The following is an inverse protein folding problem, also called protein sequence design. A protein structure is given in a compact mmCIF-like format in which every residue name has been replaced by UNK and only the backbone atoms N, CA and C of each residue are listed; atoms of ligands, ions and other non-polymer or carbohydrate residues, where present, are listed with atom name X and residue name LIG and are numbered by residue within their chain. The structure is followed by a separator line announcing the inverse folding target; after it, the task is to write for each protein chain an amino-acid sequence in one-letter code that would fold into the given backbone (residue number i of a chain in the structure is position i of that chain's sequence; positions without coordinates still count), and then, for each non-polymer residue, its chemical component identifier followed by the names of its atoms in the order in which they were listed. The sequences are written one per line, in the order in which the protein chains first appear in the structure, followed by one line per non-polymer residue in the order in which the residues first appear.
data_IF_605877012441
#
_entry.id   IF_605877012441
#
_cell.length_a   1.000
_cell.length_b   1.000
_cell.length_c   1.000
_cell.angle_alpha   90.00
_cell.angle_beta   90.00
_cell.angle_gamma   90.00
#
_symmetry.space_group_name_H-M   'P 1'
#
loop_
_entity.id
_entity.type
_entity.pdbx_description
1 polymer ?
#
# COMPACT_ATOMS: atom_id res chain seq x y z
N UNK A 1 0.90 -51.07 47.90
CA UNK A 1 1.90 -51.04 48.07
C UNK A 1 3.11 -50.54 46.70
N UNK A 2 2.65 -49.20 46.60
CA UNK A 2 3.78 -48.33 46.52
C UNK A 2 2.94 -47.24 45.62
N UNK A 3 2.17 -46.18 46.40
CA UNK A 3 1.81 -44.64 45.50
C UNK A 3 3.50 -44.26 45.61
N UNK A 4 4.41 -44.10 44.25
CA UNK A 4 4.99 -42.57 44.32
C UNK A 4 5.62 -42.34 42.63
N UNK A 5 5.35 -41.22 42.65
CA UNK A 5 5.81 -40.35 42.16
C UNK A 5 5.21 -39.50 41.34
N UNK A 6 4.03 -38.31 41.22
CA UNK A 6 3.86 -37.54 40.52
C UNK A 6 4.13 -36.21 41.27
N UNK A 7 5.45 -36.08 41.30
CA UNK A 7 5.90 -34.40 41.19
C UNK A 7 7.03 -34.18 40.91
N UNK A 8 7.09 -33.45 39.57
CA UNK A 8 8.32 -33.40 38.29
C UNK A 8 7.82 -33.06 37.65
N UNK A 9 6.80 -32.42 37.01
CA UNK A 9 6.72 -31.49 35.73
C UNK A 9 7.31 -29.77 36.26
N UNK A 10 8.63 -29.71 36.51
CA UNK A 10 9.26 -28.06 36.05
C UNK A 10 8.73 -27.88 35.18
N UNK A 11 7.63 -27.01 35.11
CA UNK A 11 6.64 -26.20 33.99
C UNK A 11 8.34 -25.37 33.20
N UNK A 12 8.81 -25.66 32.59
CA UNK A 12 9.69 -25.42 31.40
C UNK A 12 8.21 -24.32 30.56
N UNK A 13 8.37 -23.29 31.22
CA UNK A 13 7.57 -22.44 29.80
C UNK A 13 8.23 -22.91 28.55
N UNK A 14 8.06 -23.53 27.69
CA UNK A 14 8.12 -23.91 26.81
C UNK A 14 7.12 -22.76 25.90
N UNK A 15 8.25 -21.48 25.74
CA UNK A 15 7.56 -20.42 25.09
C UNK A 15 7.47 -21.32 23.59
N UNK A 16 6.36 -21.08 23.01
CA UNK A 16 5.80 -21.89 21.84
C UNK A 16 6.60 -20.61 20.56
N UNK A 17 7.43 -21.72 19.60
CA UNK A 17 8.36 -21.04 18.52
C UNK A 17 7.44 -20.00 18.17
N UNK A 18 6.26 -19.82 18.10
CA UNK A 18 5.08 -19.31 17.60
C UNK A 18 4.93 -17.84 17.81
N UNK A 19 4.82 -18.01 19.35
CA UNK A 19 4.93 -16.58 20.29
C UNK A 19 6.21 -15.95 20.35
N UNK A 20 7.25 -16.44 20.46
CA UNK A 20 8.27 -15.68 20.24
C UNK A 20 8.83 -15.12 18.72
N UNK A 21 8.09 -15.51 17.30
CA UNK A 21 8.32 -15.11 16.48
C UNK A 21 7.22 -13.55 16.55
N UNK A 22 5.88 -14.07 17.00
CA UNK A 22 5.38 -12.95 17.16
C UNK A 22 5.44 -12.07 18.18
N UNK A 23 6.00 -12.17 19.26
CA UNK A 23 6.69 -11.04 20.23
C UNK A 23 8.25 -10.32 19.49
N UNK A 24 8.52 -11.03 19.04
CA UNK A 24 10.13 -10.52 18.03
C UNK A 24 9.54 -9.32 16.77
N UNK A 25 8.33 -9.94 16.19
CA UNK A 25 7.81 -9.13 15.02
C UNK A 25 7.39 -7.98 15.61
N UNK A 26 6.49 -8.18 16.52
CA UNK A 26 5.89 -6.91 17.18
C UNK A 26 6.73 -5.89 17.85
N UNK A 27 7.73 -6.46 18.69
CA UNK A 27 9.01 -5.17 18.97
C UNK A 27 9.56 -4.61 18.15
N UNK A 28 9.80 -5.06 16.65
CA UNK A 28 10.56 -4.55 15.21
C UNK A 28 9.30 -3.52 14.93
N UNK A 29 8.24 -3.99 14.89
CA UNK A 29 7.28 -3.02 14.79
C UNK A 29 6.96 -1.80 15.58
N UNK A 30 6.80 -2.05 16.77
CA UNK A 30 6.92 -0.73 17.42
C UNK A 30 8.51 0.20 17.69
N UNK A 31 9.90 -0.71 17.36
CA UNK A 31 11.28 0.19 17.32
C UNK A 31 11.32 1.08 15.93
N UNK A 32 10.95 0.07 15.12
CA UNK A 32 10.74 1.10 13.90
C UNK A 32 9.41 2.37 13.86
N UNK A 33 8.69 1.93 14.45
CA UNK A 33 7.35 3.06 14.38
C UNK A 33 7.36 4.13 15.16
N UNK A 34 8.27 3.69 16.59
CA UNK A 34 8.80 5.04 17.11
C UNK A 34 10.01 5.64 16.80
N UNK A 35 11.22 5.06 16.14
CA UNK A 35 12.28 5.71 15.61
C UNK A 35 11.81 6.88 14.39
N UNK A 36 10.57 5.77 13.14
CA UNK A 36 9.94 6.49 12.66
C UNK A 36 9.43 8.22 13.00
N UNK A 37 8.73 8.08 14.32
CA UNK A 37 7.88 8.91 14.49
C UNK A 37 9.02 10.32 15.65
N UNK A 38 10.03 10.04 15.80
CA UNK A 38 11.24 10.98 15.93
C UNK A 38 11.65 11.32 14.95
N UNK A 39 11.62 11.19 13.86
CA UNK A 39 11.84 11.25 12.58
C UNK A 39 10.78 12.29 11.79
N UNK A 40 9.83 12.26 12.29
CA UNK A 40 8.74 13.10 11.56
C UNK A 40 7.91 12.61 10.68
N UNK A 41 8.41 11.32 10.45
CA UNK A 41 7.97 10.96 8.78
C UNK A 41 6.62 10.15 9.03
N UNK A 42 5.54 9.50 7.72
CA UNK A 42 4.51 9.34 7.45
C UNK A 42 4.40 7.80 8.33
N UNK A 43 3.36 7.40 8.94
CA UNK A 43 3.50 6.04 9.67
C UNK A 43 3.64 5.25 8.47
N UNK A 44 2.90 5.22 7.39
CA UNK A 44 2.80 4.25 6.04
C UNK A 44 4.69 4.45 5.98
N UNK A 45 5.44 4.91 6.00
CA UNK A 45 7.24 4.59 5.76
C UNK A 45 7.11 3.78 6.69
N UNK A 46 6.98 3.93 7.44
CA UNK A 46 7.18 2.88 8.83
C UNK A 46 6.56 1.53 8.79
N UNK A 47 5.54 1.22 8.06
CA UNK A 47 4.81 0.11 7.52
C UNK A 47 5.64 -0.56 6.43
N UNK A 48 5.99 -0.01 5.50
CA UNK A 48 6.85 -0.49 4.63
C UNK A 48 7.84 -0.99 4.89
N UNK A 49 9.15 -0.06 5.91
CA UNK A 49 10.33 -0.25 5.98
C UNK A 49 9.88 -1.71 7.87
N UNK A 50 8.94 -1.44 8.17
CA UNK A 50 8.85 -3.05 8.95
C UNK A 50 8.43 -3.72 8.45
N UNK A 51 7.66 -3.90 7.43
CA UNK A 51 7.66 -5.04 6.39
C UNK A 51 8.80 -5.59 5.62
N UNK A 52 9.88 -4.87 5.48
CA UNK A 52 10.66 -5.48 4.67
C UNK A 52 11.61 -6.08 5.36
N UNK A 53 11.69 -5.55 6.90
CA UNK A 53 12.43 -6.27 7.87
C UNK A 53 12.87 -7.53 8.22
N UNK A 54 11.41 -7.54 8.48
CA UNK A 54 10.41 -8.24 9.07
C UNK A 54 10.11 -9.89 7.81
N UNK A 55 10.18 -9.27 6.47
CA UNK A 55 9.70 -10.05 5.57
C UNK A 55 10.79 -11.22 5.27
N UNK A 56 11.01 -12.13 4.18
CA UNK A 56 11.69 -13.28 3.94
C UNK A 56 13.20 -12.30 3.35
N UNK A 57 13.32 -11.35 3.12
CA UNK A 57 15.12 -10.91 2.87
C UNK A 57 15.58 -10.13 3.82
N UNK A 58 14.85 -9.99 4.99
CA UNK A 58 15.07 -9.35 6.46
C UNK A 58 15.35 -10.38 7.36
N UNK A 59 14.79 -10.21 8.21
CA UNK A 59 14.73 -11.24 9.64
C UNK A 59 13.71 -12.62 9.64
N UNK A 60 13.08 -12.74 8.27
CA UNK A 60 12.43 -13.65 8.28
C UNK A 60 11.55 -14.31 9.30
N UNK A 61 10.94 -13.45 10.29
CA UNK A 61 10.46 -13.80 11.14
C UNK A 61 8.72 -14.43 10.12
N UNK A 62 8.04 -13.58 9.32
CA UNK A 62 7.01 -13.63 8.78
C UNK A 62 7.46 -14.76 7.46
N UNK A 63 7.19 -15.57 7.30
CA UNK A 63 7.21 -17.09 6.84
C UNK A 63 6.78 -17.04 5.75
N UNK A 64 5.19 -16.89 6.28
CA UNK A 64 3.80 -17.60 5.44
C UNK A 64 3.71 -15.92 4.22
N UNK A 65 4.25 -15.92 3.38
CA UNK A 65 3.83 -14.45 1.68
C UNK A 65 2.33 -14.54 1.65
N UNK A 66 2.00 -15.80 1.79
CA UNK A 66 0.41 -16.28 1.06
C UNK A 66 -0.57 -15.72 2.27
N UNK A 67 -0.42 -15.93 3.62
CA UNK A 67 -0.81 -15.34 4.38
C UNK A 67 -1.08 -13.85 4.81
N UNK A 68 0.35 -12.87 4.73
CA UNK A 68 0.35 -11.61 4.45
C UNK A 68 -0.41 -10.89 3.67
N UNK A 69 -0.20 -11.73 2.00
CA UNK A 69 -0.86 -11.12 1.21
C UNK A 69 -2.21 -10.87 0.75
N UNK A 70 -2.58 -12.18 1.48
CA UNK A 70 -4.35 -12.47 2.39
C UNK A 70 -4.65 -11.03 2.75
N UNK A 71 -4.00 -11.35 3.88
CA UNK A 71 -4.20 -9.99 5.16
C UNK A 71 -4.27 -8.36 4.36
N UNK A 72 -3.24 -8.70 3.54
CA UNK A 72 -3.46 -7.37 3.05
C UNK A 72 -4.29 -6.98 1.85
N UNK A 73 -4.85 -7.69 1.24
CA UNK A 73 -6.07 -7.80 0.51
C UNK A 73 -7.32 -7.22 1.30
N UNK A 74 -7.44 -7.95 2.47
CA UNK A 74 -8.79 -7.28 3.42
C UNK A 74 -8.24 -6.23 3.90
N UNK A 75 -6.86 -6.04 4.32
CA UNK A 75 -7.13 -4.42 4.96
C UNK A 75 -6.79 -3.07 3.85
N UNK A 76 -6.82 -3.53 2.66
CA UNK A 76 -6.75 -2.38 1.45
C UNK A 76 -8.85 -2.55 1.11
N UNK A 77 -9.35 -3.76 1.43
CA UNK A 77 -10.49 -3.36 0.75
C UNK A 77 -11.15 -2.78 1.80
N UNK A 78 -11.14 -3.04 3.48
CA UNK A 78 -11.53 -2.54 4.30
C UNK A 78 -11.20 -0.70 4.27
N UNK A 79 -9.81 -0.44 4.24
CA UNK A 79 -9.63 1.09 3.65
C UNK A 79 -10.71 1.20 2.66
N UNK A 80 -10.52 0.84 1.29
CA UNK A 80 -11.32 1.52 0.34
C UNK A 80 -12.84 1.68 0.68
N UNK A 81 -13.83 0.34 1.29
CA UNK A 81 -15.01 0.65 2.16
C UNK A 81 -15.28 1.83 3.13
N UNK A 82 -14.22 2.08 3.50
CA UNK A 82 -14.40 3.22 4.86
C UNK A 82 -14.39 4.33 4.14
N UNK A 83 -13.17 4.47 2.92
CA UNK A 83 -13.15 6.08 2.29
C UNK A 83 -14.38 6.30 1.66
N UNK A 84 -15.20 5.00 1.13
CA UNK A 84 -16.19 4.83 0.09
C UNK A 84 -17.11 5.78 0.48
N UNK A 85 -17.25 5.49 2.23
CA UNK A 85 -18.08 5.97 2.87
C UNK A 85 -18.49 7.28 3.23
N UNK A 86 -16.74 7.64 3.27
CA UNK A 86 -16.41 8.96 3.43
C UNK A 86 -16.16 9.90 2.56
N UNK A 87 -16.30 9.78 1.28
CA UNK A 87 -16.30 9.98 0.01
C UNK A 87 -17.97 10.39 -0.11
N UNK A 88 -17.76 12.16 -0.99
CA UNK A 88 -19.33 12.72 -0.97
C UNK A 88 -19.13 12.43 -2.89
N UNK A 89 -20.19 11.49 -3.29
CA UNK A 89 -20.21 11.44 -4.45
C UNK A 89 -20.79 12.98 -5.35
N UNK A 90 -21.51 13.57 -4.84
CA UNK A 90 -22.35 14.89 -5.05
C UNK A 90 -20.83 16.22 -5.03
N UNK A 91 -19.86 16.41 -4.46
CA UNK A 91 -18.91 17.17 -4.41
C UNK A 91 -17.74 16.01 -5.96
N UNK A 92 -17.44 14.81 -5.67
CA UNK A 92 -16.85 14.48 -6.97
C UNK A 92 -17.24 14.58 -8.03
N UNK A 93 -18.46 14.69 -8.17
CA UNK A 93 -19.34 14.78 -9.45
C UNK A 93 -19.14 16.32 -9.96
N UNK A 94 -19.46 17.33 -8.61
CA UNK A 94 -19.58 18.43 -8.88
C UNK A 94 -17.47 18.97 -9.74
N UNK A 95 -16.90 18.11 -8.92
CA UNK A 95 -14.82 18.91 -9.28
C UNK A 95 -14.64 17.69 -10.31
N UNK A 96 -15.51 16.83 -11.59
CA UNK A 96 -15.35 16.00 -12.71
C UNK A 96 -14.44 17.30 -13.23
N UNK A 97 -14.34 17.98 -13.83
CA UNK A 97 -13.25 18.90 -14.84
C UNK A 97 -11.78 18.55 -14.50
N UNK A 98 -11.80 18.91 -12.68
CA UNK A 98 -10.24 18.93 -12.00
C UNK A 98 -9.60 17.12 -11.73
N UNK A 99 -10.90 16.58 -11.77
CA UNK A 99 -10.98 14.83 -11.70
C UNK A 99 -10.42 14.52 -13.23
N UNK A 100 -11.28 14.47 -14.34
CA UNK A 100 -10.88 13.96 -15.87
C UNK A 100 -9.80 14.88 -16.06
N UNK A 101 -9.34 15.98 -16.63
CA UNK A 101 -8.43 17.01 -16.74
C UNK A 101 -7.19 16.57 -16.15
N UNK A 102 -7.20 16.37 -15.04
CA UNK A 102 -5.70 16.12 -13.60
C UNK A 102 -5.79 14.97 -13.96
N UNK A 103 -6.15 13.70 -14.72
CA UNK A 103 -5.90 12.19 -14.78
C UNK A 103 -5.10 12.29 -16.55
N UNK A 104 -5.79 12.92 -17.25
CA UNK A 104 -5.73 13.36 -18.65
C UNK A 104 -4.07 13.64 -18.76
N UNK A 105 -3.88 14.75 -18.23
CA UNK A 105 -2.78 15.72 -18.22
C UNK A 105 -1.57 14.54 -17.56
N UNK A 106 -1.64 13.69 -16.25
CA UNK A 106 -0.55 13.08 -15.39
C UNK A 106 -0.73 11.85 -16.67
N UNK A 107 -1.27 11.25 -17.48
CA UNK A 107 -1.35 10.23 -18.12
C UNK A 107 -0.51 10.81 -19.79
N UNK A 108 -0.79 11.60 -20.17
CA UNK A 108 0.16 12.62 -20.74
C UNK A 108 1.06 12.50 -20.49
N UNK A 109 1.16 13.58 -19.31
CA UNK A 109 2.77 13.85 -19.29
C UNK A 109 3.75 12.74 -18.73
N UNK A 110 2.96 11.53 -17.95
CA UNK A 110 3.89 10.20 -18.13
C UNK A 110 4.38 9.44 -19.47
N UNK A 111 3.58 9.38 -19.97
CA UNK A 111 3.37 9.03 -21.43
C UNK A 111 4.62 9.71 -22.36
N UNK A 112 4.50 11.18 -22.14
CA UNK A 112 5.79 12.30 -23.02
C UNK A 112 6.66 11.90 -22.28
N UNK A 113 6.89 11.83 -20.77
CA UNK A 113 8.62 11.61 -20.25
C UNK A 113 8.63 10.15 -20.71
N UNK A 114 7.95 9.04 -20.75
CA UNK A 114 8.66 7.99 -21.27
C UNK A 114 8.91 7.28 -22.79
N UNK A 115 8.30 8.92 -23.28
CA UNK A 115 8.33 8.40 -25.04
C UNK A 115 10.24 9.19 -25.17
N UNK A 116 10.18 10.32 -24.42
CA UNK A 116 11.68 10.95 -24.36
C UNK A 116 12.63 9.70 -24.10
N UNK A 117 12.56 8.89 -23.20
CA UNK A 117 13.19 8.50 -22.27
C UNK A 117 13.62 7.19 -23.44
N UNK A 118 12.65 6.35 -23.88
CA UNK A 118 12.09 5.13 -24.85
C UNK A 118 12.83 5.58 -26.06
N UNK A 119 12.79 6.53 -26.41
CA UNK A 119 13.18 7.02 -27.74
C UNK A 119 14.83 7.29 -27.85
N UNK A 120 15.48 7.50 -26.71
CA UNK A 120 16.91 7.66 -26.30
C UNK A 120 17.38 6.22 -26.08
N UNK A 121 16.81 4.99 -25.55
CA UNK A 121 17.18 3.46 -25.59
C UNK A 121 16.65 2.60 -26.42
N UNK A 122 16.32 3.25 -27.85
CA UNK A 122 15.29 2.41 -28.84
C UNK A 122 14.43 0.89 -28.20
N UNK A 123 13.89 1.83 -27.51
CA UNK A 123 12.58 1.08 -26.93
C UNK A 123 11.26 1.30 -28.03
N UNK A 124 10.22 -0.38 -28.39
CA UNK A 124 9.50 0.07 -29.60
C UNK A 124 8.54 0.74 -28.54
N UNK A 125 7.28 1.68 -29.42
CA UNK A 125 6.12 2.14 -29.03
C UNK A 125 5.00 1.88 -28.07
N UNK A 126 5.34 0.27 -27.90
CA UNK A 126 4.04 -0.76 -26.99
C UNK A 126 4.71 -0.31 -26.14
N UNK A 127 5.96 -0.80 -25.52
CA UNK A 127 7.00 -0.52 -24.35
C UNK A 127 6.56 0.93 -23.92
N UNK A 128 6.84 1.66 -24.56
CA UNK A 128 7.37 3.41 -23.95
C UNK A 128 5.72 3.43 -23.52
N UNK A 129 4.13 3.05 -24.16
CA UNK A 129 3.33 3.70 -23.86
C UNK A 129 2.83 2.69 -22.79
N UNK A 130 3.11 1.46 -22.65
CA UNK A 130 2.54 0.64 -21.41
C UNK A 130 3.75 1.27 -20.01
N UNK A 131 4.99 1.32 -20.08
CA UNK A 131 5.35 1.91 -19.25
C UNK A 131 5.20 3.72 -18.59
N UNK A 132 4.61 4.50 -19.24
CA UNK A 132 4.02 5.82 -19.48
C UNK A 132 2.60 5.67 -18.82
N UNK A 133 1.52 4.68 -18.96
CA UNK A 133 0.72 4.07 -18.69
C UNK A 133 1.07 3.35 -16.45
N UNK A 134 1.88 2.63 -16.81
CA UNK A 134 2.35 2.04 -15.53
C UNK A 134 2.96 3.38 -14.56
N UNK A 135 3.62 4.04 -14.81
CA UNK A 135 4.06 4.92 -13.88
C UNK A 135 2.96 6.27 -13.58
N UNK A 136 1.79 6.55 -14.58
CA UNK A 136 0.90 7.29 -14.43
C UNK A 136 0.00 6.84 -13.61
N UNK A 137 -0.14 5.79 -12.89
CA UNK A 137 -1.29 5.18 -12.28
C UNK A 137 -0.35 5.30 -10.69
N UNK A 138 -0.95 6.03 -9.49
CA UNK A 138 -0.51 6.03 -8.22
C UNK A 138 -1.12 5.25 -7.20
N UNK A 139 -0.63 4.90 -6.15
CA UNK A 139 -1.15 4.35 -5.22
C UNK A 139 -2.30 4.28 -4.76
N UNK A 140 -3.58 4.44 -4.63
CA UNK A 140 -4.72 4.66 -3.98
C UNK A 140 -4.55 4.74 -2.59
N UNK A 141 -4.31 3.49 -1.85
CA UNK A 141 -3.94 3.27 -0.43
C UNK A 141 -3.22 4.41 0.00
N UNK A 142 -2.04 4.19 -0.65
CA UNK A 142 -1.17 4.87 0.15
C UNK A 142 -0.98 6.52 0.14
N UNK A 143 -1.92 7.45 -0.69
CA UNK A 143 -2.40 8.55 -0.85
C UNK A 143 -3.31 8.35 -0.27
N UNK A 144 -4.39 7.70 0.14
CA UNK A 144 -5.41 8.01 1.21
C UNK A 144 -5.00 7.56 3.07
N UNK A 145 -4.11 6.76 3.22
CA UNK A 145 -3.29 6.62 4.03
C UNK A 145 -3.45 7.87 4.76
N UNK A 146 -2.16 9.00 4.02
CA UNK A 146 -1.51 10.07 4.07
C UNK A 146 -2.58 11.31 4.10
N UNK A 147 -3.62 10.89 3.25
CA UNK A 147 -4.87 12.55 3.46
C UNK A 147 -5.06 11.79 4.89
N UNK A 148 -5.57 10.63 5.01
CA UNK A 148 -6.46 10.42 6.88
C UNK A 148 -5.25 11.27 7.77
N UNK A 149 -3.97 10.34 7.81
CA UNK A 149 -3.14 10.54 8.71
C UNK A 149 -3.16 12.11 9.26
N UNK A 150 -3.13 12.88 7.87
CA UNK A 150 -2.71 14.31 7.79
C UNK A 150 -4.28 14.96 7.92
N UNK A 151 -5.14 14.69 8.48
CA UNK A 151 -6.79 15.14 8.61
C UNK A 151 -6.61 15.99 6.77
N UNK A 152 -6.22 15.42 6.25
CA UNK A 152 -6.94 16.32 4.92
C UNK A 152 -8.12 15.24 3.78
N UNK A 153 -8.14 14.59 4.20
CA UNK A 153 -9.27 13.85 3.59
C UNK A 153 -10.69 14.48 3.29
N UNK A 154 -10.83 15.18 3.79
CA UNK A 154 -12.53 15.96 4.20
C UNK A 154 -11.90 18.20 3.33
N UNK A 155 -10.54 17.86 3.07
CA UNK A 155 -10.47 19.27 2.38
C UNK A 155 -10.54 19.38 0.87
N UNK A 156 -10.82 20.51 0.00
CA UNK A 156 -11.11 20.36 -1.54
C UNK A 156 -9.78 20.07 -1.99
N UNK A 157 -8.61 19.71 -1.71
CA UNK A 157 -7.50 19.35 -2.07
C UNK A 157 -7.31 17.77 -1.67
N UNK A 158 -7.64 17.44 -0.95
CA UNK A 158 -8.08 15.41 -0.72
C UNK A 158 -9.37 14.98 -1.48
N UNK A 159 -10.20 15.95 -1.66
CA UNK A 159 -11.54 15.70 -2.34
C UNK A 159 -11.35 15.63 -3.96
N UNK A 160 -9.91 16.32 -4.39
CA UNK A 160 -9.75 16.45 -5.84
C UNK A 160 -9.16 15.55 -6.26
N UNK A 161 -7.96 15.22 -4.44
CA UNK A 161 -7.17 14.23 -5.26
C UNK A 161 -7.53 12.46 -4.60
N UNK A 162 -8.69 12.27 -4.02
CA UNK A 162 -9.79 11.40 -4.11
C UNK A 162 -9.85 11.32 -5.57
N UNK A 163 -11.12 11.90 -5.99
CA UNK A 163 -11.56 11.71 -7.45
C UNK A 163 -10.29 11.63 -8.83
N UNK A 164 -9.08 11.99 -8.80
CA UNK A 164 -7.81 12.24 -9.83
C UNK A 164 -7.34 10.73 -9.39
N UNK A 165 -7.71 9.87 -8.69
CA UNK A 165 -6.73 8.50 -8.02
C UNK A 165 -8.45 7.26 -8.51
N UNK A 166 -9.88 7.61 -8.41
CA UNK A 166 -10.77 6.99 -8.63
C UNK A 166 -10.78 7.13 -10.16
N UNK A 167 -10.52 8.21 -11.16
CA UNK A 167 -10.81 8.49 -12.27
C UNK A 167 -8.98 7.67 -12.50
N UNK A 168 -8.14 7.47 -12.47
CA UNK A 168 -6.89 6.81 -12.74
C UNK A 168 -7.54 5.37 -13.02
N UNK A 169 -7.95 4.42 -11.20
CA UNK A 169 -8.11 3.21 -11.16
C UNK A 169 -9.04 2.99 -12.76
N UNK A 170 -10.04 4.04 -12.65
CA UNK A 170 -11.25 3.15 -14.11
C UNK A 170 -10.42 3.84 -15.40
N UNK A 171 -9.17 4.77 -15.19
CA UNK A 171 -8.84 4.47 -17.16
C UNK A 171 -7.48 3.44 -17.49
N UNK A 172 -7.64 2.15 -15.90
CA UNK A 172 -6.82 1.24 -16.37
C UNK A 172 -7.39 0.28 -17.58
N UNK A 173 -9.01 0.60 -17.47
CA UNK A 173 -9.43 -0.44 -18.37
C UNK A 173 -9.16 -0.21 -19.92
N UNK A 174 -9.83 1.34 -20.54
CA UNK A 174 -9.29 1.66 -21.89
C UNK A 174 -7.59 2.13 -21.57
N UNK A 175 -7.01 2.07 -20.88
CA UNK A 175 -5.12 1.76 -21.20
C UNK A 175 -4.87 0.32 -21.35
N UNK A 176 -5.55 -0.88 -21.24
CA UNK A 176 -5.36 -2.30 -21.01
C UNK A 176 -5.76 -2.34 -23.01
N UNK A 177 -6.64 -2.17 -23.31
CA UNK A 177 -7.23 -1.94 -24.35
C UNK A 177 -6.37 -1.21 -25.49
N UNK A 178 -5.57 -0.23 -25.63
CA UNK A 178 -5.11 0.25 -26.18
C UNK A 178 -3.26 -0.03 -26.09
N UNK A 179 -3.42 -0.90 -25.32
CA UNK A 179 -1.89 -1.61 -25.09
C UNK A 179 -2.55 -3.38 -25.68
N UNK A 180 -3.33 -3.20 -26.03
CA UNK A 180 -3.68 -4.97 -26.64
C UNK A 180 -4.24 -6.30 -25.62
N UNK A 181 -4.18 -5.46 -24.77
CA UNK A 181 -4.07 -6.98 -23.42
C UNK A 181 -5.86 -7.15 -23.23
#
# INVERSE_FOLDING_TARGET
MREESRFGDTGTMHLDPLMLKLVAALLVILVVGLGLRVLRQPHVVGYLLAGVILGPHGLSLVADQHAVARLGEFGVMFLLFFIGMEASPTRLIANWRITVIGTLVQIGASVAIMWIVGAMLGWSTARIVLLGFVISLSSTAVVLNYLQDSGRLRTKVGEDAIGVLLAQDLAIIPMLIVVGV
#
